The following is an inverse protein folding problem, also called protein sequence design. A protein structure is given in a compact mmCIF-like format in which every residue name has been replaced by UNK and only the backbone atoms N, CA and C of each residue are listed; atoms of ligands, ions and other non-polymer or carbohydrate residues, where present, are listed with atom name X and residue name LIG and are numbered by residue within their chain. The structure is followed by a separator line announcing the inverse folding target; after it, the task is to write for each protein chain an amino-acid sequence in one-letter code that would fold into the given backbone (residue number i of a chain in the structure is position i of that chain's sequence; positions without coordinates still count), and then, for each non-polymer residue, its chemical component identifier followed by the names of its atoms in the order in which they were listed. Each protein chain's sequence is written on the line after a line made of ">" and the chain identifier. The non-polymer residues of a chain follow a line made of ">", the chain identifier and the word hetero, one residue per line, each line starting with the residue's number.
data_IF_118922566906
#
_entry.id   IF_118922566906
#
_cell.length_a   1.000
_cell.length_b   1.000
_cell.length_c   1.000
_cell.angle_alpha   90.00
_cell.angle_beta   90.00
_cell.angle_gamma   90.00
#
_symmetry.space_group_name_H-M   'P 1'
#
loop_
_entity.id
_entity.type
_entity.pdbx_description
1 polymer ?
#
# COMPACT_ATOMS: atom_id res chain seq x y z
N UNK A 1 48.74 55.40 -24.01
CA UNK A 1 47.76 54.93 -23.04
C UNK A 1 46.68 54.18 -22.42
N UNK A 2 46.20 54.14 -24.34
CA UNK A 2 44.50 53.49 -24.24
C UNK A 2 44.66 51.91 -24.01
N UNK A 3 46.22 51.16 -24.62
CA UNK A 3 46.14 49.93 -25.14
C UNK A 3 46.23 48.97 -23.50
N UNK A 4 46.83 49.73 -22.47
CA UNK A 4 47.10 49.37 -21.03
C UNK A 4 46.14 49.19 -20.21
N UNK A 5 45.28 50.04 -20.46
CA UNK A 5 43.52 49.95 -19.89
C UNK A 5 42.65 48.84 -20.72
N UNK A 6 42.66 48.63 -21.94
CA UNK A 6 42.18 47.65 -22.25
C UNK A 6 42.49 46.48 -21.81
N UNK A 7 43.88 46.15 -21.67
CA UNK A 7 44.58 44.58 -21.16
C UNK A 7 43.65 44.49 -19.56
N UNK A 8 44.23 45.48 -19.11
CA UNK A 8 43.39 45.74 -17.45
C UNK A 8 41.97 44.83 -17.19
N UNK A 9 41.43 45.99 -18.44
CA UNK A 9 39.82 45.36 -18.26
C UNK A 9 39.68 44.19 -18.80
N UNK A 10 40.48 43.58 -19.41
CA UNK A 10 40.60 42.15 -20.19
C UNK A 10 40.53 41.24 -19.04
N UNK A 11 41.47 41.30 -18.34
CA UNK A 11 42.41 40.51 -17.12
C UNK A 11 41.19 40.49 -16.01
N UNK A 12 40.52 41.88 -15.92
CA UNK A 12 39.93 41.94 -14.56
C UNK A 12 38.58 40.76 -14.99
N UNK A 13 37.76 40.92 -16.15
CA UNK A 13 36.59 40.43 -16.83
C UNK A 13 37.24 38.90 -16.64
N UNK A 14 38.54 38.20 -17.06
CA UNK A 14 38.90 36.43 -16.72
C UNK A 14 38.45 36.40 -15.22
N UNK A 15 39.17 37.05 -14.68
CA UNK A 15 39.31 36.91 -12.78
C UNK A 15 37.86 37.09 -12.30
N UNK A 16 37.08 37.61 -12.79
CA UNK A 16 35.41 37.17 -12.16
C UNK A 16 34.78 36.47 -12.97
N UNK A 17 34.98 35.88 -14.79
CA UNK A 17 34.48 34.83 -14.36
C UNK A 17 34.81 33.96 -13.80
N UNK A 18 36.22 33.56 -13.56
CA UNK A 18 36.64 32.24 -13.13
C UNK A 18 36.70 32.51 -11.58
N UNK A 19 36.39 33.53 -10.57
CA UNK A 19 35.63 33.38 -9.71
C UNK A 19 34.39 32.79 -9.52
N UNK A 20 33.09 33.36 -10.50
CA UNK A 20 31.85 32.79 -10.35
C UNK A 20 31.72 31.73 -10.71
N UNK A 21 32.62 31.24 -11.45
CA UNK A 21 32.83 29.50 -11.96
C UNK A 21 32.92 28.76 -10.55
N UNK A 22 34.38 29.58 -9.53
CA UNK A 22 34.76 28.62 -8.25
C UNK A 22 33.59 28.59 -7.73
N UNK A 23 32.42 29.53 -7.39
CA UNK A 23 30.91 29.52 -6.50
C UNK A 23 29.34 28.52 -6.93
N UNK A 24 29.91 28.25 -8.12
CA UNK A 24 28.72 27.09 -8.54
C UNK A 24 29.31 25.47 -8.32
N UNK A 25 30.97 25.56 -7.76
CA UNK A 25 31.01 24.02 -8.04
C UNK A 25 31.12 23.60 -6.40
N UNK A 26 30.76 24.61 -5.39
CA UNK A 26 30.39 24.30 -3.79
C UNK A 26 29.15 24.27 -3.40
N UNK A 27 28.14 24.54 -4.67
CA UNK A 27 26.94 24.56 -3.84
C UNK A 27 25.60 23.16 -4.26
N UNK A 28 26.87 22.02 -4.18
CA UNK A 28 26.01 20.68 -3.82
C UNK A 28 26.48 19.95 -2.87
N UNK A 29 26.58 20.35 -1.84
CA UNK A 29 26.61 20.09 -0.17
C UNK A 29 25.02 19.25 -0.21
N UNK A 30 24.80 17.84 -0.96
CA UNK A 30 23.96 17.16 -0.64
C UNK A 30 24.48 17.02 0.82
N UNK A 31 23.12 16.92 1.70
CA UNK A 31 22.95 16.17 2.64
C UNK A 31 23.11 15.15 2.54
N UNK A 32 23.74 13.97 2.86
CA UNK A 32 23.49 13.13 2.51
C UNK A 32 22.31 12.12 2.74
N UNK A 33 21.56 12.26 1.45
CA UNK A 33 20.06 11.12 1.55
C UNK A 33 20.23 10.35 2.26
N UNK A 34 19.26 10.27 3.50
CA UNK A 34 19.13 9.28 4.59
C UNK A 34 19.16 8.21 3.67
N UNK A 35 19.87 7.54 3.88
CA UNK A 35 19.91 5.84 3.15
C UNK A 35 18.37 5.81 4.11
N UNK A 36 17.61 5.31 3.89
CA UNK A 36 16.86 4.72 4.09
C UNK A 36 16.83 3.45 4.23
N UNK A 37 17.24 2.73 5.75
CA UNK A 37 17.80 1.74 6.13
C UNK A 37 16.73 0.93 5.44
N UNK A 38 17.40 0.28 4.48
CA UNK A 38 16.45 -0.84 3.50
C UNK A 38 16.69 -2.31 4.91
N UNK A 39 15.49 -3.00 5.45
CA UNK A 39 15.10 -3.98 6.30
C UNK A 39 16.63 -5.28 5.81
N UNK A 40 17.60 -5.38 6.14
CA UNK A 40 18.32 -6.31 6.19
C UNK A 40 17.86 -7.66 6.38
N UNK A 41 17.06 -8.20 5.67
CA UNK A 41 16.40 -9.62 5.78
C UNK A 41 17.13 -10.80 5.48
N UNK A 42 17.73 -11.63 6.24
CA UNK A 42 18.94 -12.62 5.91
C UNK A 42 17.51 -13.52 4.20
N UNK A 43 18.49 -13.85 3.34
CA UNK A 43 17.64 -14.85 2.27
C UNK A 43 17.16 -15.92 2.56
N UNK A 44 18.00 -16.77 3.82
CA UNK A 44 17.27 -17.78 4.33
C UNK A 44 15.32 -17.62 4.65
N UNK A 45 15.42 -16.35 5.36
CA UNK A 45 14.23 -15.60 6.27
C UNK A 45 13.69 -15.37 5.12
N UNK A 46 13.85 -14.77 3.61
CA UNK A 46 13.03 -14.43 3.06
C UNK A 46 12.44 -15.53 2.40
N UNK A 47 13.34 -16.22 1.98
CA UNK A 47 12.86 -17.44 1.07
C UNK A 47 11.76 -18.23 1.61
N UNK A 48 12.14 -18.23 3.11
CA UNK A 48 11.02 -18.89 3.94
C UNK A 48 9.69 -18.49 4.17
N UNK A 49 9.96 -16.98 4.35
CA UNK A 49 8.78 -16.39 3.71
C UNK A 49 7.79 -16.60 2.53
N UNK A 50 8.48 -16.46 1.80
CA UNK A 50 8.20 -16.51 0.31
C UNK A 50 7.63 -17.98 0.12
N UNK A 51 8.00 -19.15 0.73
CA UNK A 51 7.18 -20.18 0.60
C UNK A 51 6.25 -19.97 1.37
N UNK A 52 6.23 -19.78 2.60
CA UNK A 52 4.77 -19.27 3.37
C UNK A 52 3.51 -18.82 2.60
N UNK A 53 3.69 -17.84 1.58
CA UNK A 53 3.10 -17.00 0.43
C UNK A 53 2.59 -18.19 -0.15
N UNK A 54 3.17 -18.76 -0.84
CA UNK A 54 3.23 -19.74 -2.04
C UNK A 54 2.26 -21.05 -1.64
N UNK A 55 2.77 -21.22 -0.07
CA UNK A 55 1.91 -22.38 0.11
C UNK A 55 0.38 -22.12 0.36
N UNK A 56 -0.14 -21.24 0.31
CA UNK A 56 -1.18 -20.37 0.20
C UNK A 56 -1.74 -20.08 -1.34
N UNK A 57 -1.13 -19.60 -1.82
CA UNK A 57 -1.39 -19.23 -2.65
C UNK A 57 -0.79 -19.43 -4.50
N UNK A 58 -0.13 -20.38 -4.34
CA UNK A 58 0.78 -21.25 -5.60
C UNK A 58 1.80 -20.29 -6.13
N UNK A 59 2.63 -21.09 -6.93
CA UNK A 59 3.55 -20.39 -7.05
C UNK A 59 3.39 -19.80 -8.74
N UNK A 60 2.75 -20.10 -9.39
CA UNK A 60 2.25 -18.84 -10.42
C UNK A 60 1.42 -17.58 -10.40
N UNK A 61 0.71 -18.10 -9.09
CA UNK A 61 -0.26 -16.88 -8.43
C UNK A 61 1.10 -16.01 -8.06
N UNK A 62 1.90 -16.43 -6.95
CA UNK A 62 2.66 -15.60 -5.94
C UNK A 62 3.66 -15.14 -7.42
N UNK A 63 4.24 -15.40 -8.41
CA UNK A 63 5.35 -15.20 -9.53
C UNK A 63 4.42 -14.18 -10.09
N UNK A 64 3.58 -14.08 -10.05
CA UNK A 64 2.47 -13.19 -11.35
C UNK A 64 1.99 -11.57 -10.57
N UNK A 65 1.69 -12.14 -9.03
CA UNK A 65 0.94 -10.66 -8.48
C UNK A 65 1.52 -10.37 -7.31
N UNK A 66 2.61 -10.97 -6.62
CA UNK A 66 3.29 -10.87 -4.92
C UNK A 66 4.68 -10.63 -5.39
N UNK A 67 5.01 -9.31 -4.59
CA UNK A 67 6.52 -9.18 -4.86
C UNK A 67 6.61 -8.28 -3.41
N UNK A 68 8.19 -9.09 -3.11
CA UNK A 68 8.56 -8.54 -1.47
C UNK A 68 9.09 -6.86 -1.40
N UNK A 69 7.76 -6.32 -0.48
CA UNK A 69 8.44 -4.60 -0.55
C UNK A 69 9.32 -4.98 0.91
N UNK A 70 10.82 -4.30 0.43
CA UNK A 70 11.95 -4.31 1.39
C UNK A 70 12.00 -2.90 2.30
N UNK A 71 10.81 -1.89 1.34
CA UNK A 71 10.83 -0.56 2.03
C UNK A 71 10.24 -0.89 3.55
N UNK A 72 8.94 -1.50 3.20
CA UNK A 72 7.78 -1.28 3.91
C UNK A 72 8.51 -2.16 4.85
N UNK A 73 9.02 -3.60 4.76
CA UNK A 73 9.52 -4.40 5.69
C UNK A 73 10.42 -4.58 6.99
N UNK A 74 10.45 -5.14 7.83
CA UNK A 74 11.97 -4.44 8.91
C UNK A 74 12.16 -5.35 9.82
N UNK A 75 13.35 -5.54 9.80
CA UNK A 75 13.68 -6.06 10.87
C UNK A 75 12.94 -5.69 12.81
N UNK A 76 12.60 -6.42 13.36
CA UNK A 76 11.92 -6.04 15.09
C UNK A 76 12.61 -6.70 15.85
N UNK A 77 14.02 -6.71 16.28
CA UNK A 77 14.21 -8.30 17.04
C UNK A 77 13.55 -8.74 17.66
N UNK A 78 13.50 -9.82 18.14
CA UNK A 78 14.69 -10.65 17.42
C UNK A 78 13.70 -11.29 16.05
N UNK A 79 12.79 -10.29 15.35
CA UNK A 79 12.06 -11.21 14.35
C UNK A 79 11.87 -9.63 13.47
N UNK A 80 11.57 -10.25 12.05
CA UNK A 80 10.90 -9.90 10.98
C UNK A 80 9.57 -9.35 10.74
N UNK A 81 9.40 -8.28 10.41
CA UNK A 81 7.68 -7.78 9.96
C UNK A 81 8.07 -8.21 8.31
N UNK A 82 7.40 -8.70 7.92
CA UNK A 82 7.64 -9.11 6.39
C UNK A 82 6.18 -8.46 5.59
N UNK A 83 6.60 -7.82 4.57
CA UNK A 83 5.55 -7.36 3.56
C UNK A 83 5.94 -7.05 2.38
N UNK A 84 4.92 -7.54 1.79
CA UNK A 84 4.40 -7.99 -0.38
C UNK A 84 3.50 -6.79 -0.35
N UNK A 85 3.62 -6.18 -1.43
CA UNK A 85 2.78 -5.88 -2.56
C UNK A 85 1.96 -6.86 -3.19
N UNK A 86 1.01 -7.22 -3.12
CA UNK A 86 -0.06 -7.86 -3.71
C UNK A 86 -0.98 -7.05 -5.08
N UNK A 87 -0.55 -7.28 -6.49
CA UNK A 87 -1.43 -6.52 -7.40
C UNK A 87 -1.15 -7.08 -8.56
N UNK A 88 -2.52 -7.08 -8.95
CA UNK A 88 -2.96 -7.36 -10.42
C UNK A 88 -3.57 -6.65 -11.31
N UNK A 89 -2.46 -6.90 -12.61
CA UNK A 89 -2.85 -5.68 -13.46
C UNK A 89 -4.30 -5.70 -14.31
N UNK A 90 -4.43 -6.83 -14.57
CA UNK A 90 -6.07 -6.88 -15.12
C UNK A 90 -6.86 -6.86 -14.48
N UNK A 91 -7.05 -6.51 -13.01
CA UNK A 91 -7.91 -6.29 -12.04
C UNK A 91 -7.37 -5.40 -11.02
N UNK A 92 -7.06 -4.06 -11.33
CA UNK A 92 -6.25 -2.60 -10.83
C UNK A 92 -7.08 -2.05 -9.54
N UNK A 93 -8.45 -2.86 -9.18
CA UNK A 93 -8.93 -2.42 -8.00
C UNK A 93 -7.88 -3.64 -6.91
N UNK A 94 -7.41 -4.99 -7.13
CA UNK A 94 -6.90 -5.51 -6.22
C UNK A 94 -5.30 -4.84 -6.18
N UNK A 95 -4.83 -3.91 -5.38
CA UNK A 95 -3.12 -3.26 -5.30
C UNK A 95 -3.50 -2.97 -3.51
N UNK A 96 -2.74 -4.34 -2.74
CA UNK A 96 -2.94 -4.26 -1.67
C UNK A 96 -1.28 -4.57 -0.82
N UNK A 97 -1.33 -5.04 0.70
CA UNK A 97 -0.51 -5.50 1.30
C UNK A 97 -0.53 -6.54 1.93
N UNK A 98 0.08 -7.82 1.98
CA UNK A 98 0.48 -8.74 2.50
C UNK A 98 1.34 -8.71 3.53
N UNK A 99 0.89 -8.97 4.82
CA UNK A 99 1.90 -8.86 5.93
C UNK A 99 1.71 -9.95 6.72
N UNK A 100 3.17 -9.93 7.69
CA UNK A 100 3.00 -10.87 8.64
C UNK A 100 4.51 -10.91 9.21
N UNK A 101 4.80 -11.96 10.68
CA UNK A 101 5.53 -11.86 11.27
C UNK A 101 5.80 -13.09 11.08
N UNK A 102 7.65 -13.26 11.03
CA UNK A 102 8.70 -14.51 11.19
C UNK A 102 9.57 -14.50 12.20
N UNK A 103 10.27 -15.40 12.98
CA UNK A 103 11.53 -15.56 13.39
C UNK A 103 12.62 -14.87 12.88
N UNK A 104 13.69 -15.38 13.44
CA UNK A 104 15.10 -15.37 13.11
C UNK A 104 15.23 -16.85 12.19
N UNK A 105 14.52 -17.59 12.50
CA UNK A 105 14.84 -19.10 11.34
C UNK A 105 13.51 -18.95 10.13
N UNK A 106 12.91 -17.90 9.42
CA UNK A 106 11.68 -17.47 9.26
C UNK A 106 10.66 -18.80 9.37
N UNK A 107 10.38 -18.86 10.42
CA UNK A 107 9.01 -19.26 10.70
C UNK A 107 7.87 -18.64 11.00
N UNK A 108 6.80 -18.57 10.75
CA UNK A 108 5.71 -17.63 10.28
C UNK A 108 5.37 -17.56 12.08
N UNK A 109 5.54 -16.77 12.55
CA UNK A 109 4.69 -16.08 13.87
C UNK A 109 3.29 -16.47 14.22
N UNK A 110 2.93 -17.10 14.21
CA UNK A 110 0.77 -17.06 14.80
C UNK A 110 0.32 -16.31 15.98
N UNK A 111 0.98 -16.04 16.76
CA UNK A 111 0.56 -15.29 17.59
C UNK A 111 0.43 -13.67 16.85
N UNK A 112 0.78 -13.49 15.92
CA UNK A 112 0.97 -12.26 15.04
C UNK A 112 -0.08 -12.42 13.93
N UNK A 113 -1.15 -10.80 13.47
CA UNK A 113 -1.83 -11.10 12.68
C UNK A 113 -1.21 -11.74 11.02
N UNK A 114 -1.89 -12.75 10.24
CA UNK A 114 -1.22 -12.94 8.81
C UNK A 114 -2.65 -11.78 8.39
N UNK A 115 -2.05 -10.68 7.77
CA UNK A 115 -3.00 -10.17 6.45
C UNK A 115 -2.95 -10.40 5.03
N UNK A 116 -3.65 -10.30 4.30
CA UNK A 116 -3.81 -10.23 3.21
C UNK A 116 -3.35 -11.55 2.17
N UNK A 117 -3.16 -12.40 3.00
CA UNK A 117 -3.02 -13.79 2.01
C UNK A 117 -4.04 -14.57 1.33
N UNK A 118 -4.60 -14.08 0.59
CA UNK A 118 -5.55 -15.22 0.23
C UNK A 118 -5.34 -17.13 -0.17
N UNK A 119 -6.67 -17.61 0.20
CA UNK A 119 -5.79 -19.16 0.14
C UNK A 119 -6.34 -19.55 -0.40
N UNK A 120 -5.46 -19.48 -2.30
CA UNK A 120 -6.13 -20.24 -3.43
C UNK A 120 -6.00 -21.76 -3.08
N UNK A 121 -5.10 -22.44 -2.32
CA UNK A 121 -4.85 -23.65 -2.89
C UNK A 121 -6.07 -24.63 -1.63
N UNK A 122 -6.34 -23.71 -0.38
CA UNK A 122 -7.69 -24.47 -0.15
C UNK A 122 -9.43 -23.87 -0.50
N UNK A 123 -9.13 -23.15 -1.46
CA UNK A 123 -10.12 -22.87 -2.69
C UNK A 123 -10.05 -21.86 -4.10
N UNK A 124 -9.68 -22.13 -4.79
CA UNK A 124 -9.48 -21.52 -6.14
C UNK A 124 -9.89 -20.44 -6.52
N UNK A 125 -11.24 -20.35 -6.07
CA UNK A 125 -12.45 -19.46 -6.15
C UNK A 125 -12.20 -17.89 -5.77
N UNK A 126 -10.82 -18.24 -4.36
CA UNK A 126 -10.78 -16.92 -2.86
C UNK A 126 -10.00 -16.05 -3.87
N UNK A 127 -9.34 -16.71 -5.02
CA UNK A 127 -8.58 -15.77 -5.76
C UNK A 127 -8.98 -15.13 -7.36
N UNK A 128 -9.88 -15.42 -7.61
CA UNK A 128 -10.28 -14.95 -9.25
C UNK A 128 -11.05 -13.68 -9.20
N UNK A 129 -11.45 -13.11 -8.07
CA UNK A 129 -11.90 -11.77 -7.66
C UNK A 129 -13.14 -11.12 -9.02
N UNK A 130 -13.89 -11.89 -9.29
CA UNK A 130 -14.79 -11.64 -10.75
C UNK A 130 -15.50 -10.46 -10.50
N UNK A 131 -15.98 -10.10 -8.99
CA UNK A 131 -16.66 -9.03 -8.83
C UNK A 131 -15.98 -7.78 -9.01
N UNK A 132 -16.21 -6.85 -9.64
CA UNK A 132 -15.20 -5.44 -9.88
C UNK A 132 -16.11 -4.05 -9.40
N UNK A 133 -15.71 -3.23 -8.87
CA UNK A 133 -16.48 -2.28 -8.03
C UNK A 133 -17.88 -1.96 -8.85
N UNK A 134 -18.13 -1.89 -9.86
CA UNK A 134 -19.17 -1.77 -10.79
C UNK A 134 -20.14 -2.72 -10.28
N UNK A 135 -19.22 -3.51 -10.33
CA UNK A 135 -20.71 -5.09 -9.85
C UNK A 135 -20.89 -5.17 -8.67
N UNK A 136 -19.91 -4.59 -7.69
CA UNK A 136 -20.08 -4.45 -5.92
C UNK A 136 -21.23 -3.28 -5.72
N UNK A 137 -21.40 -2.34 -6.61
CA UNK A 137 -22.15 -0.91 -6.61
C UNK A 137 -23.84 -1.95 -6.96
N UNK A 138 -23.55 -2.63 -8.08
CA UNK A 138 -25.18 -2.89 -8.80
C UNK A 138 -25.69 -3.99 -7.58
N UNK A 139 -24.70 -4.55 -6.83
CA UNK A 139 -25.18 -5.69 -6.12
C UNK A 139 -25.80 -5.35 -4.70
N UNK A 140 -24.89 -4.20 -4.26
CA UNK A 140 -25.50 -3.15 -2.87
C UNK A 140 -26.93 -2.28 -3.03
N UNK A 141 -26.98 -1.68 -5.07
CA UNK A 141 -28.28 -1.38 -5.28
C UNK A 141 -29.38 -1.99 -4.92
N UNK A 142 -29.46 -3.55 -5.69
CA UNK A 142 -30.16 -4.15 -5.17
C UNK A 142 -30.47 -5.27 -4.26
N UNK A 143 -29.40 -5.18 -2.73
CA UNK A 143 -29.57 -5.11 -1.68
C UNK A 143 -30.12 -3.66 -0.85
N UNK A 144 -30.71 -2.82 -1.52
CA UNK A 144 -31.27 -1.84 -1.35
C UNK A 144 -30.38 -0.73 0.05
N UNK A 145 -29.03 -1.09 -0.50
CA UNK A 145 -28.22 0.44 0.31
C UNK A 145 -28.53 1.31 0.09
N UNK A 146 -28.83 2.34 0.67
CA UNK A 146 -29.92 3.25 0.88
C UNK A 146 -28.67 4.47 0.17
N UNK A 147 -29.29 5.28 -0.87
CA UNK A 147 -27.93 6.52 -1.36
C UNK A 147 -27.25 7.35 -0.10
N UNK A 148 -26.77 7.67 -0.32
CA UNK A 148 -25.83 8.35 1.58
C UNK A 148 -26.13 10.48 0.91
N UNK A 149 -25.68 10.73 2.05
CA UNK A 149 -25.63 12.54 1.66
C UNK A 149 -24.42 12.67 0.87
N UNK A 150 -23.30 12.14 0.95
CA UNK A 150 -22.24 11.82 -0.44
C UNK A 150 -22.33 10.37 -1.34
N UNK A 151 -21.68 10.17 -2.31
CA UNK A 151 -21.52 8.85 -2.95
C UNK A 151 -20.67 8.02 -2.16
N UNK A 152 -21.27 6.50 -1.88
CA UNK A 152 -20.54 5.61 -1.57
C UNK A 152 -19.25 5.49 -1.55
N UNK A 153 -18.85 5.49 -0.10
CA UNK A 153 -17.39 4.83 -0.06
C UNK A 153 -16.89 3.18 -0.60
N UNK A 154 -16.53 3.32 -1.56
CA UNK A 154 -16.25 1.58 -2.12
C UNK A 154 -14.72 1.12 -1.62
N UNK A 155 -14.54 0.23 -1.30
CA UNK A 155 -13.20 0.00 -0.79
C UNK A 155 -13.12 -1.43 -1.19
N UNK A 156 -11.77 -2.27 -1.94
CA UNK A 156 -11.39 -3.13 -1.34
C UNK A 156 -10.74 -4.08 -0.93
N UNK A 157 -10.88 -4.84 0.79
CA UNK A 157 -10.11 -4.74 1.43
C UNK A 157 -10.38 -6.27 2.20
N UNK A 158 -9.20 -6.22 2.28
CA UNK A 158 -8.76 -7.75 3.45
C UNK A 158 -9.36 -7.51 5.15
N UNK A 159 -10.56 -8.30 4.93
CA UNK A 159 -11.29 -8.47 6.68
C UNK A 159 -10.93 -9.40 6.93
N UNK A 160 -10.06 -9.38 8.37
CA UNK A 160 -9.74 -10.00 9.37
C UNK A 160 -10.16 -11.33 9.66
N UNK A 161 -11.79 -10.77 10.18
CA UNK A 161 -12.86 -11.87 10.72
C UNK A 161 -12.91 -12.77 9.85
N UNK A 162 -13.35 -12.66 8.63
CA UNK A 162 -13.08 -14.23 7.52
C UNK A 162 -12.47 -14.47 6.67
N UNK A 163 -10.91 -13.99 7.30
CA UNK A 163 -9.62 -14.28 6.61
C UNK A 163 -9.78 -14.44 4.91
N UNK A 164 -10.82 -12.93 4.58
CA UNK A 164 -10.26 -12.92 2.76
C UNK A 164 -10.64 -11.57 2.58
N UNK A 165 -10.15 -11.41 1.14
CA UNK A 165 -10.89 -9.66 0.71
C UNK A 165 -12.30 -9.76 0.70
N UNK A 166 -12.61 -8.63 1.04
CA UNK A 166 -13.82 -8.12 0.63
C UNK A 166 -14.37 -7.28 -0.63
N UNK A 167 -15.72 -6.78 -0.80
CA UNK A 167 -15.81 -5.23 -1.06
C UNK A 167 -16.53 -4.89 -0.24
N UNK A 168 -16.53 -3.52 0.47
CA UNK A 168 -17.38 -2.85 1.54
C UNK A 168 -17.48 -1.32 1.17
N UNK A 169 -18.56 -1.49 1.19
CA UNK A 169 -19.49 -0.50 0.91
C UNK A 169 -20.32 0.41 2.08
N UNK A 170 -19.82 1.73 1.90
CA UNK A 170 -20.84 2.29 3.07
C UNK A 170 -21.57 3.61 2.16
N UNK A 171 -22.90 3.69 3.30
CA UNK A 171 -23.31 4.67 2.94
C UNK A 171 -23.75 5.50 4.33
N UNK A 172 -23.00 6.62 3.82
CA UNK A 172 -22.98 8.00 5.05
C UNK A 172 -24.42 8.37 5.27
N UNK A 173 -25.51 8.28 6.08
CA UNK A 173 -26.75 9.00 6.43
C UNK A 173 -26.94 9.98 6.59
N UNK A 174 -25.63 10.31 8.07
CA UNK A 174 -25.82 11.44 8.46
C UNK A 174 -24.18 11.87 8.91
N UNK A 175 -23.84 13.25 9.24
CA UNK A 175 -22.48 13.45 9.45
C UNK A 175 -22.55 14.98 10.19
N UNK A 176 -21.44 14.85 10.78
CA UNK A 176 -21.85 16.34 11.42
C UNK A 176 -20.42 16.62 12.38
N UNK A 177 -19.98 18.04 12.63
CA UNK A 177 -18.57 17.94 12.87
C UNK A 177 -19.06 19.32 14.06
N UNK A 178 -18.58 19.27 15.29
CA UNK A 178 -19.10 20.28 16.15
C UNK A 178 -18.13 20.51 17.31
N UNK A 179 -18.57 21.10 18.52
CA UNK A 179 -17.69 20.74 19.61
C UNK A 179 -17.44 19.75 20.63
N UNK A 180 -18.05 18.55 20.25
CA UNK A 180 -18.05 17.43 20.76
C UNK A 180 -17.39 16.16 19.66
N UNK A 181 -16.98 16.69 18.67
CA UNK A 181 -15.85 16.21 17.37
C UNK A 181 -16.99 15.44 16.64
N UNK A 182 -16.08 14.84 15.27
CA UNK A 182 -17.00 14.22 14.46
C UNK A 182 -18.20 13.32 15.06
N UNK A 183 -19.21 13.23 14.38
CA UNK A 183 -20.28 12.17 14.10
C UNK A 183 -21.31 12.07 12.96
N UNK A 184 -21.31 10.58 12.75
CA UNK A 184 -21.54 10.13 11.41
C UNK A 184 -22.41 9.04 11.73
N UNK A 185 -23.67 8.82 11.14
CA UNK A 185 -23.87 6.95 10.92
C UNK A 185 -24.94 6.89 9.27
N UNK A 186 -24.74 5.64 9.08
CA UNK A 186 -25.10 5.26 8.35
C UNK A 186 -24.94 3.70 7.94
N UNK A 187 -25.32 3.22 6.75
CA UNK A 187 -25.76 1.86 6.39
C UNK A 187 -24.13 1.58 5.68
N UNK A 188 -23.47 0.15 5.56
CA UNK A 188 -22.82 -0.85 5.19
C UNK A 188 -23.31 -2.09 4.63
N UNK A 189 -22.81 -1.96 3.42
CA UNK A 189 -22.86 -3.71 2.89
C UNK A 189 -21.56 -3.99 2.83
N UNK A 190 -21.25 -5.34 2.70
CA UNK A 190 -19.70 -6.54 2.78
C UNK A 190 -20.25 -7.45 1.77
N UNK A 191 -19.63 -7.62 0.49
CA UNK A 191 -19.73 -8.40 -0.50
C UNK A 191 -18.21 -9.44 -1.11
N UNK A 192 -18.74 -11.02 -0.67
CA UNK A 192 -17.07 -11.46 -1.36
C UNK A 192 -17.27 -10.89 -3.03
N UNK A 193 -16.27 -10.79 -3.53
CA UNK A 193 -15.28 -10.56 -4.40
C UNK A 193 -15.66 -12.02 -5.40
N UNK A 194 -15.33 -12.71 -5.02
CA UNK A 194 -15.08 -14.16 -5.71
C UNK A 194 -16.63 -14.94 -6.36
N UNK A 195 -17.78 -14.33 -5.66
CA UNK A 195 -19.28 -15.28 -5.92
C UNK A 195 -20.49 -14.36 -5.94
N UNK A 196 -20.09 -13.19 -5.19
CA UNK A 196 -21.02 -11.93 -5.28
C UNK A 196 -22.14 -12.15 -4.20
N UNK A 197 -21.99 -12.70 -3.36
CA UNK A 197 -22.94 -13.25 -2.20
C UNK A 197 -22.43 -11.87 -0.96
N UNK A 198 -23.58 -11.51 -0.62
CA UNK A 198 -23.66 -10.31 0.56
C UNK A 198 -23.36 -11.39 1.68
N UNK A 199 -22.08 -10.63 2.37
CA UNK A 199 -21.78 -11.62 3.78
C UNK A 199 -22.26 -10.70 4.97
N UNK A 200 -22.28 -9.29 5.04
CA UNK A 200 -23.54 -8.86 5.84
C UNK A 200 -23.99 -7.63 5.34
N UNK A 201 -25.18 -6.96 5.96
CA UNK A 201 -25.84 -5.64 5.53
C UNK A 201 -25.97 -5.00 7.25
N UNK A 202 -25.59 -3.98 7.61
CA UNK A 202 -25.87 -3.47 9.00
C UNK A 202 -25.55 -1.89 8.83
N UNK A 203 -26.12 -1.60 9.99
CA UNK A 203 -25.76 -0.11 10.40
C UNK A 203 -24.24 0.36 11.39
N UNK A 204 -23.77 1.56 10.76
CA UNK A 204 -22.20 1.77 11.79
C UNK A 204 -22.90 3.44 12.37
N UNK A 205 -21.90 3.70 13.20
CA UNK A 205 -22.07 4.87 13.77
C UNK A 205 -20.54 5.52 14.49
N UNK A 206 -20.76 6.48 14.52
CA UNK A 206 -19.20 7.00 15.25
C UNK A 206 -19.89 7.93 16.55
N UNK A 207 -19.39 8.42 17.26
CA UNK A 207 -20.19 8.77 18.54
C UNK A 207 -18.91 9.95 18.93
#
# INVERSE_FOLDING_TARGET
>A
MKSKLFIIIQLMQIIIIVLSFSLLINGCNCIPCNEKEEAQIPLDVLKKADQFIISKTGDEFFKKYITADFFQSKHIEPNYLMVYKFYMPEKPFVDELIRFTVDSTGKVLTQYEVVGIPDCNANQMDCDFVVDDKIAKQIATENGLPKGIKDWKVDFVWEAKYNKYVWHLFSTLKESKGDFGYRADGEQIVIDPNNASVIYQDSWQIK
#
